data_IF_616539485383
#
_entry.id   IF_616539485383
#
_cell.length_a   1.000
_cell.length_b   1.000
_cell.length_c   1.000
_cell.angle_alpha   90.00
_cell.angle_beta   90.00
_cell.angle_gamma   90.00
#
_symmetry.space_group_name_H-M   'P 1'
#
loop_
_entity.id
_entity.type
_entity.pdbx_description
1 polymer ?
#
# COMPACT_ATOMS: atom_id res chain seq x y z
N UNK A 1 33.58 3.86 -7.86
CA UNK A 1 35.05 3.26 -8.18
C UNK A 1 34.93 2.95 -9.87
N UNK A 2 35.10 3.20 -10.90
CA UNK A 2 35.01 2.73 -12.07
C UNK A 2 35.42 1.38 -12.37
N UNK A 3 35.10 0.37 -12.34
CA UNK A 3 34.92 -1.26 -13.21
C UNK A 3 35.89 -1.26 -14.15
N UNK A 4 37.29 -0.62 -14.32
CA UNK A 4 38.02 -0.85 -15.31
C UNK A 4 36.85 -0.58 -16.74
N UNK A 5 35.55 -1.15 -16.65
CA UNK A 5 35.29 -0.85 -18.10
C UNK A 5 35.01 0.46 -18.63
N UNK A 6 35.04 0.55 -20.15
CA UNK A 6 34.86 1.65 -20.23
C UNK A 6 33.59 2.42 -20.63
N UNK A 7 32.15 1.18 -20.95
CA UNK A 7 30.57 1.30 -21.09
C UNK A 7 30.22 -0.27 -20.58
N UNK A 8 29.05 0.11 -20.68
CA UNK A 8 28.13 -0.83 -20.18
C UNK A 8 27.33 -1.58 -21.24
N UNK A 9 26.77 -2.55 -21.58
CA UNK A 9 26.43 -3.46 -22.48
C UNK A 9 24.59 -3.17 -22.70
N UNK A 10 24.19 -2.97 -24.13
CA UNK A 10 22.59 -2.68 -23.80
C UNK A 10 22.20 -4.26 -23.43
N UNK A 11 21.10 -4.87 -22.93
CA UNK A 11 20.79 -6.13 -22.49
C UNK A 11 20.05 -6.63 -24.02
N UNK A 12 19.71 -6.02 -25.00
CA UNK A 12 18.97 -6.58 -25.81
C UNK A 12 20.14 -6.88 -26.88
N UNK A 13 21.09 -5.72 -27.79
CA UNK A 13 21.74 -5.52 -28.73
C UNK A 13 23.36 -5.44 -28.24
N UNK A 14 23.58 -5.57 -27.19
CA UNK A 14 25.32 -5.38 -26.73
C UNK A 14 26.04 -4.44 -26.89
N UNK A 15 24.90 -3.20 -27.46
CA UNK A 15 25.64 -2.35 -28.08
C UNK A 15 26.23 -1.43 -27.04
N UNK A 16 27.02 -0.69 -26.88
CA UNK A 16 27.66 0.14 -25.76
C UNK A 16 26.83 0.62 -25.08
N UNK A 17 26.72 1.03 -23.81
CA UNK A 17 26.03 2.22 -23.12
C UNK A 17 26.69 2.96 -22.85
N UNK A 18 25.67 4.66 -22.55
CA UNK A 18 26.07 5.39 -21.73
C UNK A 18 26.05 5.39 -20.11
N UNK A 19 27.60 6.02 -19.14
CA UNK A 19 26.79 6.29 -17.79
C UNK A 19 25.74 7.00 -17.61
N UNK A 20 25.10 7.00 -16.38
CA UNK A 20 24.52 7.55 -15.37
C UNK A 20 24.33 8.08 -14.31
N UNK A 21 25.33 9.43 -14.72
CA UNK A 21 25.54 9.75 -13.27
C UNK A 21 24.53 9.71 -11.99
N UNK A 22 23.36 9.93 -11.98
CA UNK A 22 22.37 9.82 -11.07
C UNK A 22 22.34 8.49 -10.27
N UNK A 23 22.09 7.47 -10.52
CA UNK A 23 22.32 6.11 -10.90
C UNK A 23 23.63 5.38 -9.99
N UNK A 24 25.03 6.12 -11.01
CA UNK A 24 26.00 5.66 -10.69
C UNK A 24 26.15 4.33 -11.09
N UNK A 25 25.30 4.04 -12.51
CA UNK A 25 25.65 2.50 -13.23
C UNK A 25 25.31 2.76 -15.01
N UNK A 26 25.94 2.34 -15.51
CA UNK A 26 25.83 1.95 -17.06
C UNK A 26 24.42 2.29 -17.13
N UNK A 27 23.84 2.81 -18.35
CA UNK A 27 22.43 2.32 -18.65
C UNK A 27 22.40 1.15 -19.12
N UNK A 28 21.03 0.74 -18.83
CA UNK A 28 20.30 -0.69 -19.05
C UNK A 28 20.14 -1.20 -20.31
N UNK A 29 19.72 0.04 -21.27
CA UNK A 29 19.45 0.36 -22.59
C UNK A 29 20.84 0.72 -23.43
N UNK A 30 21.20 1.00 -24.82
CA UNK A 30 21.10 1.52 -26.13
C UNK A 30 20.66 2.79 -25.90
N UNK A 31 21.00 3.90 -27.21
CA UNK A 31 19.73 4.61 -26.97
C UNK A 31 18.97 4.37 -28.60
N UNK A 32 18.75 3.39 -29.05
CA UNK A 32 18.10 2.75 -29.69
C UNK A 32 16.44 2.15 -29.36
N UNK A 33 15.20 2.93 -29.23
CA UNK A 33 14.26 2.99 -28.96
C UNK A 33 13.84 1.36 -28.87
N UNK A 34 14.00 0.68 -30.12
CA UNK A 34 13.43 -0.44 -30.71
C UNK A 34 14.10 -1.75 -29.14
N UNK A 35 15.20 -1.35 -29.12
CA UNK A 35 15.63 -2.08 -27.74
C UNK A 35 14.78 -2.38 -26.59
N UNK A 36 14.29 -1.15 -25.87
CA UNK A 36 13.39 -0.66 -25.27
C UNK A 36 11.73 -1.20 -25.30
N UNK A 37 11.54 -1.45 -27.05
CA UNK A 37 10.03 -2.24 -26.86
C UNK A 37 10.53 -3.35 -27.01
N UNK A 38 11.44 -3.69 -27.63
CA UNK A 38 11.58 -5.09 -27.45
C UNK A 38 11.86 -6.37 -26.33
N UNK A 39 12.41 -5.35 -25.54
CA UNK A 39 12.28 -5.56 -23.93
C UNK A 39 11.13 -5.82 -23.45
N UNK A 40 10.38 -4.97 -23.51
CA UNK A 40 8.92 -4.59 -23.03
C UNK A 40 8.02 -5.79 -23.68
N UNK A 41 8.19 -6.64 -24.85
CA UNK A 41 7.75 -7.28 -25.48
C UNK A 41 7.77 -8.65 -24.74
N UNK A 42 8.80 -9.20 -24.54
CA UNK A 42 9.75 -10.33 -24.20
C UNK A 42 9.30 -10.22 -22.77
N UNK A 43 9.54 -9.04 -21.99
CA UNK A 43 8.70 -9.31 -20.52
C UNK A 43 7.43 -9.47 -20.43
N UNK A 44 6.49 -8.56 -21.59
CA UNK A 44 5.29 -9.45 -21.38
C UNK A 44 4.78 -10.65 -21.44
N UNK A 45 5.17 -11.53 -22.62
CA UNK A 45 5.32 -12.69 -23.01
C UNK A 45 5.76 -13.47 -22.24
N UNK A 46 6.82 -13.61 -21.38
CA UNK A 46 7.20 -14.04 -20.43
C UNK A 46 6.30 -14.09 -19.47
N UNK A 47 5.38 -13.27 -19.15
CA UNK A 47 5.09 -12.41 -17.37
C UNK A 47 3.87 -13.88 -18.39
N UNK A 48 3.11 -13.36 -19.07
CA UNK A 48 1.82 -14.22 -19.75
C UNK A 48 2.50 -16.01 -19.59
N UNK A 49 3.14 -16.20 -20.12
CA UNK A 49 3.77 -17.69 -20.14
C UNK A 49 3.95 -18.26 -18.71
N UNK A 50 4.36 -16.90 -17.68
CA UNK A 50 4.59 -17.56 -16.23
C UNK A 50 3.28 -17.56 -15.89
N UNK A 51 2.64 -16.69 -15.95
CA UNK A 51 1.55 -16.21 -14.71
C UNK A 51 0.46 -15.88 -15.50
N UNK A 52 -0.19 -16.06 -16.59
CA UNK A 52 -1.49 -16.12 -17.51
C UNK A 52 -1.38 -14.73 -17.82
N UNK A 53 -0.83 -13.79 -17.20
CA UNK A 53 -1.15 -12.23 -16.87
C UNK A 53 0.00 -11.29 -17.53
N UNK A 54 -0.42 -10.16 -18.10
CA UNK A 54 0.65 -9.02 -18.61
C UNK A 54 1.43 -8.26 -17.57
N UNK A 55 0.81 -8.46 -16.26
CA UNK A 55 1.02 -7.73 -14.93
C UNK A 55 0.50 -8.37 -13.90
N UNK A 56 1.14 -8.28 -12.72
CA UNK A 56 0.98 -9.06 -10.96
C UNK A 56 0.24 -7.54 -10.31
N UNK A 57 0.58 -6.50 -11.36
CA UNK A 57 0.38 -5.06 -10.61
C UNK A 57 -1.22 -5.65 -10.28
N UNK A 58 -2.52 -5.89 -11.06
CA UNK A 58 -3.48 -5.93 -10.82
C UNK A 58 -3.95 -7.21 -10.31
N UNK A 59 -3.37 -7.88 -9.54
CA UNK A 59 -3.66 -9.51 -8.91
C UNK A 59 -3.67 -9.09 -7.99
N UNK A 60 -4.93 -9.05 -6.87
CA UNK A 60 -4.80 -8.63 -5.66
C UNK A 60 -4.03 -9.60 -4.49
N UNK A 61 -3.98 -10.80 -4.73
CA UNK A 61 -3.05 -11.50 -4.01
C UNK A 61 -1.33 -11.37 -4.20
N UNK A 62 -0.94 -11.14 -5.09
CA UNK A 62 0.44 -10.83 -5.68
C UNK A 62 0.32 -9.04 -4.41
N UNK A 63 -0.44 -8.37 -4.56
CA UNK A 63 -0.23 -6.81 -4.17
C UNK A 63 0.03 -7.35 -2.85
N UNK A 64 -1.40 -8.51 -2.10
CA UNK A 64 -0.87 -8.72 -0.67
C UNK A 64 0.37 -9.34 -0.27
N UNK A 65 0.46 -9.93 -1.27
CA UNK A 65 2.04 -10.54 -0.75
C UNK A 65 3.24 -9.40 -0.90
N UNK A 66 2.54 -8.24 -2.15
CA UNK A 66 4.14 -7.57 -2.02
C UNK A 66 3.83 -6.61 -0.82
N UNK A 67 2.68 -6.36 -0.50
CA UNK A 67 2.45 -5.44 0.98
C UNK A 67 2.82 -5.75 1.72
N UNK A 68 2.80 -7.00 2.65
CA UNK A 68 3.32 -7.85 3.33
C UNK A 68 4.64 -8.17 3.46
N UNK A 69 5.31 -7.98 1.45
CA UNK A 69 7.16 -8.23 1.99
C UNK A 69 7.63 -6.55 1.79
N UNK A 70 6.84 -5.26 1.85
CA UNK A 70 7.44 -4.23 1.30
C UNK A 70 8.71 -4.32 2.56
N UNK A 71 9.96 -3.75 2.24
CA UNK A 71 10.87 -3.34 3.15
C UNK A 71 11.61 -2.10 3.08
N UNK A 72 9.98 -1.29 2.67
CA UNK A 72 10.76 0.28 1.86
C UNK A 72 10.10 1.08 3.33
N UNK A 73 10.24 0.68 4.32
CA UNK A 73 9.40 1.19 5.25
C UNK A 73 9.60 0.14 7.12
N UNK A 74 9.36 -0.57 6.45
CA UNK A 74 10.11 -1.59 7.75
C UNK A 74 9.14 -2.77 8.63
N UNK A 75 9.49 -3.49 9.23
CA UNK A 75 9.06 -4.38 10.07
C UNK A 75 8.69 -3.96 11.63
N UNK A 76 7.50 -3.56 12.33
CA UNK A 76 7.43 -3.00 13.56
C UNK A 76 6.76 -4.31 14.42
N UNK A 77 8.20 -4.49 15.58
CA UNK A 77 8.22 -5.55 16.38
C UNK A 77 7.24 -5.23 17.18
N UNK A 78 6.29 -6.42 17.98
CA UNK A 78 5.77 -5.89 18.75
C UNK A 78 5.97 -5.59 20.11
N UNK A 79 5.93 -5.14 21.02
CA UNK A 79 6.65 -4.92 22.72
C UNK A 79 7.13 -6.34 23.31
N UNK A 80 6.39 -7.20 22.99
CA UNK A 80 5.92 -8.72 23.68
C UNK A 80 7.02 -9.44 23.11
N UNK A 81 6.89 -9.10 21.77
CA UNK A 81 8.20 -9.76 20.65
C UNK A 81 7.24 -10.86 19.56
N UNK A 82 5.64 -11.25 20.07
CA UNK A 82 4.95 -12.16 19.31
C UNK A 82 4.91 -11.83 17.77
N UNK A 83 4.80 -10.59 17.32
CA UNK A 83 4.74 -10.49 16.15
C UNK A 83 4.95 -9.46 15.66
N UNK A 84 5.94 -9.62 13.87
CA UNK A 84 6.40 -8.22 13.20
C UNK A 84 5.29 -7.96 12.26
N UNK A 85 4.52 -6.99 12.21
CA UNK A 85 4.07 -6.58 11.35
C UNK A 85 4.76 -5.08 10.45
N UNK A 86 4.15 -5.77 8.79
CA UNK A 86 4.44 -4.59 7.95
C UNK A 86 4.04 -3.35 8.00
N UNK A 87 5.00 -1.76 7.71
CA UNK A 87 4.07 -1.08 7.92
C UNK A 87 5.10 -0.19 6.61
N UNK A 88 4.63 0.74 5.97
CA UNK A 88 4.77 1.84 4.58
C UNK A 88 4.68 3.48 5.14
N UNK A 89 5.78 3.63 5.91
CA UNK A 89 5.97 5.11 5.97
C UNK A 89 5.68 5.45 7.48
N UNK A 90 5.98 6.71 8.21
CA UNK A 90 5.65 7.21 9.39
C UNK A 90 4.25 7.09 10.27
N UNK A 91 3.52 7.08 9.33
CA UNK A 91 1.96 7.18 9.64
C UNK A 91 1.23 5.64 10.19
N UNK A 92 2.08 4.98 9.41
CA UNK A 92 1.57 3.54 10.00
C UNK A 92 2.26 2.95 10.95
N UNK A 93 3.45 3.22 10.88
CA UNK A 93 4.54 3.21 11.98
C UNK A 93 3.91 3.91 13.27
N UNK A 94 3.56 4.80 13.49
CA UNK A 94 2.59 6.11 14.27
C UNK A 94 1.47 5.34 14.66
N UNK A 95 0.86 4.60 13.83
CA UNK A 95 -0.20 4.21 14.51
C UNK A 95 -0.15 2.38 15.07
N UNK A 96 0.91 1.85 14.41
CA UNK A 96 1.29 0.21 15.39
C UNK A 96 1.86 0.29 16.42
N UNK A 97 2.36 1.72 17.08
CA UNK A 97 3.35 2.46 18.09
C UNK A 97 2.16 2.73 19.01
N UNK A 98 1.18 3.22 18.06
CA UNK A 98 0.11 3.88 19.27
C UNK A 98 -1.17 2.41 19.96
N UNK A 99 -1.47 1.82 18.72
CA UNK A 99 -1.57 0.31 18.96
C UNK A 99 -1.11 -0.57 20.22
N UNK A 100 -0.05 -0.65 19.93
CA UNK A 100 1.36 -1.87 21.04
C UNK A 100 0.99 -0.41 22.74
N UNK A 101 1.77 0.30 21.98
CA UNK A 101 2.34 1.08 23.34
C UNK A 101 1.40 1.54 24.34
N UNK A 102 0.42 2.62 23.99
CA UNK A 102 -0.59 3.30 24.25
C UNK A 102 -1.98 2.59 24.46
N UNK A 103 -2.45 1.48 23.54
CA UNK A 103 -3.51 1.19 23.61
C UNK A 103 -3.49 -0.52 24.20
N UNK A 104 -2.38 -0.96 23.95
CA UNK A 104 -2.08 -2.09 24.84
C UNK A 104 -2.86 -3.62 24.18
N UNK A 105 -2.75 -3.31 22.42
CA UNK A 105 -3.48 -4.19 21.86
C UNK A 105 -2.71 -5.38 22.17
N UNK A 106 -3.37 -6.31 21.78
CA UNK A 106 -3.16 -8.04 21.19
C UNK A 106 -2.73 -7.61 20.19
N UNK A 107 -1.53 -8.29 19.77
CA UNK A 107 -0.75 -8.64 18.02
C UNK A 107 -1.68 -9.41 17.29
N UNK A 108 -1.89 -10.58 18.04
CA UNK A 108 -2.93 -11.51 17.32
C UNK A 108 -4.21 -10.92 17.01
N UNK A 109 -4.65 -10.15 17.22
CA UNK A 109 -6.01 -8.80 17.17
C UNK A 109 -5.63 -8.03 15.91
N UNK A 110 -4.23 -7.71 15.13
CA UNK A 110 -3.90 -6.77 14.36
C UNK A 110 -3.56 -7.46 13.14
N UNK A 111 -3.90 -7.22 11.44
CA UNK A 111 -3.78 -7.92 10.82
C UNK A 111 -3.39 -6.59 9.78
N UNK A 112 -1.83 -6.67 8.98
CA UNK A 112 -1.14 -5.27 8.19
C UNK A 112 -0.62 -6.31 6.95
N UNK A 113 -1.10 -6.31 5.97
CA UNK A 113 -2.16 -5.39 5.53
C UNK A 113 -3.68 -6.11 5.84
N UNK A 114 -4.72 -5.16 5.57
CA UNK A 114 -5.70 -5.84 5.58
C UNK A 114 -6.01 -7.28 4.61
N UNK A 115 -6.81 -8.32 5.37
CA UNK A 115 -6.59 -9.46 4.44
C UNK A 115 -8.06 -9.49 3.29
N UNK A 116 -8.83 -8.28 3.09
CA UNK A 116 -9.75 -8.02 2.22
C UNK A 116 -9.41 -7.26 0.98
N UNK A 117 -9.75 -7.41 0.24
CA UNK A 117 -9.96 -6.49 -0.80
C UNK A 117 -10.95 -6.35 -1.36
N UNK A 118 -11.18 -4.85 -1.90
CA UNK A 118 -12.50 -4.08 -2.70
C UNK A 118 -11.92 -3.68 -3.94
N UNK A 119 -13.01 -3.67 -4.89
CA UNK A 119 -13.15 -3.77 -6.18
C UNK A 119 -13.64 -2.14 -6.21
N UNK A 120 -13.01 -1.43 -7.24
CA UNK A 120 -13.70 -0.21 -7.93
C UNK A 120 -13.27 -0.05 -9.10
N UNK A 121 -14.06 0.98 -10.42
CA UNK A 121 -14.16 1.27 -11.20
C UNK A 121 -13.45 2.98 -11.07
N UNK A 122 -12.38 2.97 -12.20
CA UNK A 122 -11.77 3.70 -12.71
C UNK A 122 -11.83 4.04 -13.92
N UNK A 123 -12.01 5.12 -14.25
CA UNK A 123 -11.59 4.94 -16.40
C UNK A 123 -11.99 3.74 -16.91
N UNK A 124 -13.15 3.24 -16.80
CA UNK A 124 -13.71 1.60 -17.45
C UNK A 124 -13.09 1.11 -17.16
N UNK A 125 -11.77 0.94 -15.89
CA UNK A 125 -10.96 0.31 -15.27
C UNK A 125 -11.10 -0.54 -14.33
N UNK A 126 -11.32 -2.02 -14.19
CA UNK A 126 -11.49 -2.28 -12.72
C UNK A 126 -10.13 -2.15 -11.97
N UNK A 127 -10.09 -1.56 -10.81
CA UNK A 127 -9.03 -1.52 -9.77
C UNK A 127 -9.26 -2.28 -8.16
N UNK A 128 -8.69 -2.42 -7.64
CA UNK A 128 -8.51 -3.09 -6.53
C UNK A 128 -8.02 -1.95 -5.21
N UNK A 129 -8.92 -2.07 -4.16
CA UNK A 129 -8.10 -1.43 -2.64
C UNK A 129 -8.29 -2.35 -1.88
N UNK A 130 -6.59 -2.35 -0.95
CA UNK A 130 -6.82 -3.22 0.04
C UNK A 130 -6.62 -1.88 1.22
N UNK A 131 -7.56 -2.10 2.56
CA UNK A 131 -6.94 -1.27 3.59
C UNK A 131 -5.95 -1.37 4.70
N UNK A 132 -5.11 -0.55 4.90
CA UNK A 132 -3.98 -1.06 5.89
C UNK A 132 -3.77 -1.85 7.06
N UNK A 133 -5.03 -1.88 8.00
CA UNK A 133 -4.52 -2.67 8.74
C UNK A 133 -6.18 -3.53 9.04
N UNK A 134 -6.68 -4.33 9.51
CA UNK A 134 -7.78 -4.90 9.78
C UNK A 134 -7.70 -5.46 11.46
N UNK A 135 -8.80 -4.88 12.14
CA UNK A 135 -8.67 -5.28 13.80
C UNK A 135 -10.31 -6.46 13.61
N UNK A 136 -9.57 -8.00 13.74
CA UNK A 136 -11.08 -8.84 14.06
C UNK A 136 -12.27 -8.73 14.81
N UNK A 137 -11.38 -8.42 16.32
CA UNK A 137 -12.23 -8.17 17.37
C UNK A 137 -13.26 -7.29 17.53
N UNK A 138 -12.70 -6.12 16.45
CA UNK A 138 -13.59 -4.70 16.14
C UNK A 138 -14.79 -5.21 14.90
N UNK A 139 -14.59 -6.28 14.17
CA UNK A 139 -14.61 -5.93 12.41
C UNK A 139 -14.46 -4.55 11.55
N UNK A 140 -12.59 -4.12 11.88
CA UNK A 140 -12.67 -2.74 11.73
C UNK A 140 -11.79 -2.68 10.57
N UNK A 141 -11.51 -2.28 9.55
CA UNK A 141 -10.83 -1.83 8.70
C UNK A 141 -10.52 -0.66 8.86
N UNK A 142 -8.69 -0.22 8.64
CA UNK A 142 -8.76 1.02 8.80
C UNK A 142 -7.49 1.59 7.78
N UNK A 143 -7.61 2.61 7.50
CA UNK A 143 -6.72 3.31 6.33
C UNK A 143 -6.15 4.60 7.12
N UNK A 144 -4.85 4.19 6.56
CA UNK A 144 -3.44 5.61 7.28
C UNK A 144 -3.46 6.42 6.23
N UNK A 145 -3.86 7.75 6.25
CA UNK A 145 -3.49 8.56 5.31
C UNK A 145 -2.39 10.21 5.51
N UNK A 146 -2.11 10.22 4.58
CA UNK A 146 -1.25 11.83 5.00
C UNK A 146 -2.13 12.61 4.40
N UNK A 147 -2.08 13.42 4.60
CA UNK A 147 -3.25 15.03 4.74
C UNK A 147 -3.40 16.16 4.16
N UNK A 148 -1.24 15.72 3.90
CA UNK A 148 -0.63 16.85 3.33
C UNK A 148 -0.10 17.38 4.23
N UNK A 149 0.40 17.11 5.29
CA UNK A 149 1.33 17.93 6.06
C UNK A 149 2.48 17.23 6.32
N UNK A 150 2.58 16.28 5.65
CA UNK A 150 4.28 15.88 5.71
C UNK A 150 5.13 16.75 5.10
N UNK A 151 5.90 17.50 5.45
CA UNK A 151 7.07 18.33 5.14
C UNK A 151 8.43 17.67 3.74
N UNK A 152 8.36 16.37 3.45
CA UNK A 152 8.99 15.03 3.12
C UNK A 152 8.00 14.90 2.01
N UNK A 153 6.99 15.18 1.54
CA UNK A 153 6.09 14.73 0.40
C UNK A 153 6.58 15.69 -0.81
N UNK A 154 7.41 15.77 -1.79
CA UNK A 154 7.78 15.98 -2.77
C UNK A 154 6.40 16.20 -3.45
N UNK A 155 5.62 15.56 -4.22
CA UNK A 155 4.75 15.65 -4.77
C UNK A 155 3.28 15.95 -4.62
N UNK A 156 2.83 16.97 -4.96
CA UNK A 156 1.57 17.63 -5.15
C UNK A 156 0.36 16.40 -5.20
N UNK A 157 -0.52 16.72 -4.34
CA UNK A 157 -1.63 15.60 -4.86
C UNK A 157 -2.24 15.71 -6.13
N UNK A 158 -2.17 14.60 -7.04
CA UNK A 158 -3.04 15.47 -8.19
C UNK A 158 -4.14 15.07 -8.00
N UNK A 159 -5.22 16.16 -9.19
CA UNK A 159 -6.14 15.67 -9.15
C UNK A 159 -7.26 14.05 -9.26
N UNK A 160 -6.06 13.17 -10.46
CA UNK A 160 -6.20 12.04 -10.35
C UNK A 160 -6.19 11.09 -9.12
N UNK A 161 -5.39 11.48 -8.02
CA UNK A 161 -5.12 10.83 -6.61
C UNK A 161 -6.66 11.06 -5.70
N UNK A 162 -7.06 12.59 -5.91
CA UNK A 162 -8.29 12.98 -5.16
C UNK A 162 -9.47 11.84 -5.79
N UNK A 163 -9.05 12.12 -6.93
CA UNK A 163 -10.75 10.88 -7.59
C UNK A 163 -10.25 9.54 -7.09
N UNK A 164 -9.59 9.12 -7.28
CA UNK A 164 -9.45 7.70 -6.79
C UNK A 164 -9.50 7.59 -5.09
N UNK A 165 -8.87 8.66 -4.14
CA UNK A 165 -9.46 8.37 -3.06
C UNK A 165 -10.62 8.74 -2.55
N UNK A 166 -11.60 9.15 -3.44
CA UNK A 166 -13.20 9.35 -3.37
C UNK A 166 -13.59 8.12 -3.92
N UNK A 167 -13.19 7.39 -4.97
CA UNK A 167 -13.84 6.27 -5.26
C UNK A 167 -13.29 5.35 -4.62
N UNK A 168 -12.43 4.97 -3.38
CA UNK A 168 -12.02 4.40 -2.46
C UNK A 168 -12.69 4.30 -1.47
N UNK A 169 -13.07 5.70 -0.85
CA UNK A 169 -13.98 5.79 0.00
C UNK A 169 -15.14 5.67 -0.03
N UNK A 170 -16.01 5.88 -1.27
CA UNK A 170 -17.32 5.38 -1.81
C UNK A 170 -17.32 4.02 -2.11
N UNK A 171 -16.24 2.75 -2.42
CA UNK A 171 -16.44 1.60 -2.10
C UNK A 171 -16.04 1.02 -0.74
N UNK A 172 -15.39 1.58 0.13
CA UNK A 172 -15.78 1.29 1.54
C UNK A 172 -17.14 1.51 1.51
N UNK A 173 -17.87 2.53 1.53
CA UNK A 173 -19.29 3.34 2.01
C UNK A 173 -20.05 2.56 1.82
N UNK A 174 -20.43 1.82 0.45
CA UNK A 174 -21.07 0.74 -0.09
C UNK A 174 -21.07 -0.88 0.33
N UNK A 175 -19.70 -1.02 1.13
CA UNK A 175 -19.63 -2.20 1.46
C UNK A 175 -19.78 -2.47 2.60
N UNK A 176 -19.98 -1.24 3.50
CA UNK A 176 -19.95 -0.82 5.07
C UNK A 176 -21.09 -1.50 5.88
N UNK A 177 -22.27 -2.23 5.08
CA UNK A 177 -22.66 -3.12 5.86
C UNK A 177 -22.43 -4.15 6.61
N UNK A 178 -20.87 -4.73 5.89
CA UNK A 178 -20.69 -5.65 6.62
C UNK A 178 -18.94 -5.77 7.19
N UNK A 179 -19.20 -4.21 8.01
CA UNK A 179 -17.66 -4.04 8.66
C UNK A 179 -17.49 -2.23 9.01
N UNK A 180 -16.95 -2.49 9.78
CA UNK A 180 -16.69 -1.31 10.46
C UNK A 180 -15.79 -0.70 9.67
N UNK A 181 -15.80 0.86 9.37
CA UNK A 181 -14.31 1.49 8.86
C UNK A 181 -13.91 2.58 9.81
N UNK A 182 -12.77 3.04 9.38
CA UNK A 182 -11.78 4.29 9.88
C UNK A 182 -10.97 4.59 8.85
N UNK A 183 -10.84 5.97 8.91
CA UNK A 183 -9.48 6.96 7.98
C UNK A 183 -9.52 7.42 9.00
N UNK A 184 -7.89 7.43 9.14
CA UNK A 184 -7.48 8.42 10.00
C UNK A 184 -5.98 9.18 9.19
N UNK A 185 -5.95 10.67 9.84
CA UNK A 185 -5.10 11.22 8.63
C UNK A 185 -4.42 12.16 9.80
N UNK A 186 -3.34 12.33 9.06
CA UNK A 186 -1.99 13.32 9.74
C UNK A 186 -1.42 12.72 11.02
N UNK A 187 -1.82 11.42 11.73
CA UNK A 187 -1.13 10.97 12.66
C UNK A 187 -2.56 10.69 13.75
N UNK A 188 -3.81 11.52 13.74
CA UNK A 188 -4.84 11.72 14.80
C UNK A 188 -5.28 10.26 14.96
N UNK A 189 -4.13 9.66 15.54
CA UNK A 189 -4.79 8.54 16.33
C UNK A 189 -5.90 8.07 17.11
N UNK A 190 -5.94 9.29 18.08
CA UNK A 190 -6.85 10.01 19.15
C UNK A 190 -8.23 9.58 18.38
N UNK A 191 -8.68 9.56 17.35
CA UNK A 191 -9.97 9.58 16.67
C UNK A 191 -10.29 8.19 16.65
N UNK A 192 -9.66 7.03 17.06
CA UNK A 192 -9.27 5.09 17.37
C UNK A 192 -10.06 5.49 18.62
N UNK A 193 -10.21 6.49 19.51
CA UNK A 193 -10.71 6.09 20.99
C UNK A 193 -12.11 6.49 20.67
N UNK A 194 -12.07 7.40 19.73
CA UNK A 194 -13.73 8.02 19.71
C UNK A 194 -14.64 7.31 18.49
N UNK A 195 -13.81 5.90 18.01
CA UNK A 195 -14.41 5.09 17.28
C UNK A 195 -14.82 4.03 18.58
N UNK A 196 -13.96 3.74 19.18
CA UNK A 196 -14.48 2.83 20.51
C UNK A 196 -15.43 2.99 21.54
N UNK A 197 -15.63 4.39 21.50
CA UNK A 197 -16.51 5.41 22.16
C UNK A 197 -17.84 5.25 21.67
N UNK A 198 -17.81 5.54 20.68
CA UNK A 198 -19.01 4.97 19.66
C UNK A 198 -19.47 3.59 19.82
N UNK A 199 -18.66 2.47 19.41
CA UNK A 199 -18.57 1.12 19.06
C UNK A 199 -19.20 0.76 20.61
N UNK A 200 -18.64 1.04 22.03
CA UNK A 200 -19.40 1.18 23.17
C UNK A 200 -20.79 1.70 23.25
N UNK A 201 -20.93 2.25 22.98
CA UNK A 201 -22.37 2.86 23.18
C UNK A 201 -22.94 2.44 21.90
N UNK A 202 -22.63 2.31 21.01
CA UNK A 202 -23.94 1.11 20.01
C UNK A 202 -23.78 -0.46 20.22
N UNK A 203 -22.92 -0.93 21.34
CA UNK A 203 -23.57 -2.36 21.99
C UNK A 203 -24.31 -2.10 22.66
N UNK A 204 -23.90 -1.09 23.31
CA UNK A 204 -25.13 -0.88 24.60
C UNK A 204 -26.66 -0.21 24.24
N UNK A 205 -26.90 -0.14 22.89
CA UNK A 205 -27.90 0.34 22.60
C UNK A 205 -28.87 -0.98 21.97
N UNK A 206 -27.43 -2.14 21.66
CA UNK A 206 -27.99 -3.27 20.51
C UNK A 206 -28.17 -3.04 19.10
N UNK A 207 -27.37 -1.96 19.20
CA UNK A 207 -27.40 -1.16 17.72
C UNK A 207 -26.33 -1.85 17.43
N UNK A 208 -26.77 -2.70 16.04
CA UNK A 208 -25.59 -3.59 14.94
C UNK A 208 -25.39 -2.68 13.73
N UNK A 209 -25.60 -1.24 13.79
CA UNK A 209 -25.00 -0.73 12.41
C UNK A 209 -23.81 -0.38 12.24
N UNK A 210 -23.16 -0.58 11.20
CA UNK A 210 -21.30 -0.59 11.27
C UNK A 210 -21.29 0.80 11.46
N UNK A 211 -19.93 1.51 12.19
CA UNK A 211 -19.54 2.61 12.19
C UNK A 211 -18.65 2.82 11.06
N UNK A 212 -18.82 4.14 10.11
CA UNK A 212 -18.15 4.62 9.37
C UNK A 212 -17.65 5.75 9.53
N UNK A 213 -16.56 6.17 9.54
CA UNK A 213 -15.57 7.49 10.17
C UNK A 213 -14.31 7.94 8.97
N UNK A 214 -14.69 9.04 8.64
CA UNK A 214 -14.01 9.31 6.90
C UNK A 214 -13.42 10.73 7.25
#
# INVERSE_FOLDING_TARGET
LKTGKTHGNCVMCKQPTGWNPKTKKYKRFCENPKCKVAYRNMFKTRMIGTYGKVTLLNDPDQQKKMLANRSISGLYEWSDHSKKLPYTGSYELSFLKFLDEVMDFDSSDVMAPSPHTYNYMYEGKQHFYIPDFFIPSLNLEIEIKDGGDNPNMHHKIQDVDKEKERLKDEVMRTNSSNFNYLKIVNKQNEIFFRYLELAKKKFAANDNTPIFMV
#
